data_IF_664259392312
#
_entry.id   IF_664259392312
#
_cell.length_a   1.000
_cell.length_b   1.000
_cell.length_c   1.000
_cell.angle_alpha   90.00
_cell.angle_beta   90.00
_cell.angle_gamma   90.00
#
_symmetry.space_group_name_H-M   'P 1'
#
loop_
_entity.id
_entity.type
_entity.pdbx_description
1 polymer ?
#
# COMPACT_ATOMS: atom_id res chain seq x y z
N UNK A 1 -7.32 13.88 -18.52
CA UNK A 1 -7.12 13.13 -17.56
C UNK A 1 -8.45 12.64 -16.97
N UNK A 2 -8.78 11.10 -17.52
CA UNK A 2 -10.01 11.02 -16.17
C UNK A 2 -9.39 10.35 -14.93
N UNK A 3 -8.50 10.51 -14.29
CA UNK A 3 -8.34 9.45 -13.01
C UNK A 3 -9.53 10.11 -11.93
N UNK A 4 -10.48 9.37 -11.86
CA UNK A 4 -11.40 9.49 -11.01
C UNK A 4 -10.19 8.13 -9.89
N UNK A 5 -10.03 8.54 -9.27
CA UNK A 5 -9.49 8.17 -8.36
C UNK A 5 -10.42 6.82 -7.57
N UNK A 6 -10.43 5.51 -6.97
CA UNK A 6 -11.14 4.57 -6.31
C UNK A 6 -12.15 5.62 -5.12
N UNK A 7 -11.46 6.32 -4.95
CA UNK A 7 -11.57 7.74 -3.89
C UNK A 7 -13.08 8.32 -4.31
N UNK A 8 -12.96 9.21 -5.35
CA UNK A 8 -13.91 9.69 -5.68
C UNK A 8 -15.14 9.03 -6.15
N UNK A 9 -14.86 7.78 -7.07
CA UNK A 9 -16.28 6.79 -7.47
C UNK A 9 -16.73 6.67 -5.95
N UNK A 10 -15.93 6.27 -4.95
CA UNK A 10 -16.87 5.60 -3.22
C UNK A 10 -17.45 7.14 -2.71
N UNK A 11 -16.51 7.85 -2.61
CA UNK A 11 -17.28 9.23 -2.41
C UNK A 11 -18.45 9.76 -3.34
N UNK A 12 -18.68 9.51 -5.01
CA UNK A 12 -19.53 9.88 -5.60
C UNK A 12 -20.91 9.19 -5.33
N UNK A 13 -20.26 8.02 -5.21
CA UNK A 13 -21.66 6.79 -4.94
C UNK A 13 -21.99 6.99 -3.48
N UNK A 14 -21.39 6.90 -2.30
CA UNK A 14 -22.18 7.29 -1.14
C UNK A 14 -22.73 8.66 -0.80
N UNK A 15 -22.26 9.75 -1.68
CA UNK A 15 -22.59 10.75 -1.17
C UNK A 15 -24.79 10.89 -2.40
N UNK A 16 -24.37 10.64 -3.31
CA UNK A 16 -25.27 9.67 -3.54
C UNK A 16 -26.59 9.39 -3.50
N UNK A 17 -26.06 8.37 -2.67
CA UNK A 17 -26.88 7.13 -1.64
C UNK A 17 -27.84 8.03 -0.74
N UNK A 18 -26.54 8.86 -0.05
CA UNK A 18 -27.06 9.91 1.07
C UNK A 18 -28.00 10.62 0.79
N UNK A 19 -27.74 11.49 -0.27
CA UNK A 19 -29.15 12.31 -1.23
C UNK A 19 -29.97 11.79 -1.82
N UNK A 20 -29.97 10.75 -1.96
CA UNK A 20 -31.32 9.94 -2.42
C UNK A 20 -32.25 9.75 -0.91
N UNK A 21 -31.26 8.98 0.03
CA UNK A 21 -32.33 8.62 1.45
C UNK A 21 -32.41 9.92 1.87
N UNK A 22 -31.80 11.08 1.84
CA UNK A 22 -32.26 12.35 2.51
C UNK A 22 -33.69 12.73 1.88
N UNK A 23 -33.64 12.56 0.26
CA UNK A 23 -34.83 13.30 -0.30
C UNK A 23 -36.13 12.24 -0.15
N UNK A 24 -36.14 11.28 0.17
CA UNK A 24 -37.51 9.88 0.19
C UNK A 24 -37.77 9.97 1.58
N UNK A 25 -36.57 10.42 2.98
CA UNK A 25 -36.73 10.12 4.36
C UNK A 25 -37.95 10.58 4.93
N UNK A 26 -38.10 12.21 4.42
CA UNK A 26 -38.90 13.18 4.31
C UNK A 26 -40.23 12.60 4.43
N UNK A 27 -40.64 11.49 3.34
CA UNK A 27 -41.97 10.96 3.06
C UNK A 27 -42.67 10.14 4.45
N UNK A 28 -41.86 9.82 5.15
CA UNK A 28 -42.12 8.90 6.38
C UNK A 28 -41.93 9.33 7.35
N UNK A 29 -42.30 10.43 8.59
CA UNK A 29 -42.03 11.30 9.63
C UNK A 29 -42.00 10.10 10.73
N UNK A 30 -42.58 8.94 11.07
CA UNK A 30 -42.46 7.70 11.57
C UNK A 30 -41.22 6.88 11.91
N UNK A 31 -40.38 6.96 10.94
CA UNK A 31 -39.26 6.31 10.94
C UNK A 31 -37.95 7.02 11.07
N UNK A 32 -38.47 7.93 12.14
CA UNK A 32 -37.20 8.83 12.87
C UNK A 32 -36.02 7.92 12.92
N UNK A 33 -35.92 6.68 14.21
CA UNK A 33 -35.60 5.79 13.97
C UNK A 33 -34.59 4.82 13.48
N UNK A 34 -35.25 4.77 12.36
CA UNK A 34 -35.01 3.97 11.06
C UNK A 34 -33.74 5.07 10.33
N UNK A 35 -34.12 5.83 10.55
CA UNK A 35 -33.47 6.69 9.43
C UNK A 35 -32.10 6.83 10.61
N UNK A 36 -31.56 7.08 11.65
CA UNK A 36 -30.41 7.01 12.50
C UNK A 36 -29.36 5.67 11.79
N UNK A 37 -30.66 4.28 11.87
CA UNK A 37 -29.77 3.15 11.70
C UNK A 37 -29.55 3.44 10.23
N UNK A 38 -30.34 3.66 9.21
CA UNK A 38 -30.02 3.66 7.66
C UNK A 38 -28.50 4.81 7.17
N UNK A 39 -28.61 5.79 8.24
CA UNK A 39 -27.75 6.71 8.03
C UNK A 39 -26.22 6.19 8.38
N UNK A 40 -26.19 5.46 9.98
CA UNK A 40 -25.29 5.20 10.22
C UNK A 40 -24.42 3.37 9.46
N UNK A 41 -25.43 2.58 8.82
CA UNK A 41 -24.94 1.64 7.91
C UNK A 41 -24.58 2.29 6.63
N UNK A 42 -24.85 3.52 6.04
CA UNK A 42 -24.34 3.87 4.87
C UNK A 42 -22.66 4.59 5.54
N UNK A 43 -22.86 5.04 6.07
CA UNK A 43 -21.53 5.73 6.92
C UNK A 43 -20.48 4.35 7.43
N UNK A 44 -21.10 3.65 8.14
CA UNK A 44 -20.12 2.49 8.22
C UNK A 44 -19.72 1.29 7.73
N UNK A 45 -20.91 1.20 6.10
CA UNK A 45 -20.22 0.44 4.49
C UNK A 45 -19.21 1.47 3.90
N UNK A 46 -19.45 2.96 3.89
CA UNK A 46 -18.53 3.87 3.07
C UNK A 46 -17.41 3.68 4.03
N UNK A 47 -16.86 3.91 5.19
CA UNK A 47 -15.86 3.37 6.27
C UNK A 47 -15.27 1.93 5.69
N UNK A 48 -16.31 1.17 5.70
CA UNK A 48 -15.37 -0.32 5.15
C UNK A 48 -14.73 -0.62 3.83
N UNK A 49 -15.66 0.61 2.85
CA UNK A 49 -15.10 0.40 1.58
C UNK A 49 -13.70 1.15 1.55
N UNK A 50 -13.54 2.25 2.12
CA UNK A 50 -12.37 3.30 2.31
C UNK A 50 -11.30 2.04 2.96
N UNK A 51 -11.10 1.89 4.01
CA UNK A 51 -10.79 0.45 4.61
C UNK A 51 -10.10 -0.46 3.74
N UNK A 52 -11.41 -1.07 3.10
CA UNK A 52 -10.39 -1.69 1.75
C UNK A 52 -9.62 -1.87 0.77
N UNK A 53 -9.90 -0.13 0.49
CA UNK A 53 -9.06 0.44 -0.48
C UNK A 53 -7.73 0.16 0.18
N UNK A 54 -7.45 1.24 1.46
CA UNK A 54 -6.47 1.59 2.16
C UNK A 54 -5.81 0.45 2.85
N UNK A 55 -6.26 -0.64 3.14
CA UNK A 55 -6.06 -2.07 4.03
C UNK A 55 -4.53 -1.93 3.59
N UNK A 56 -3.99 -2.00 2.74
CA UNK A 56 -2.33 -2.84 2.38
C UNK A 56 -1.44 -1.62 2.78
N UNK A 57 -2.14 0.32 2.68
CA UNK A 57 -1.13 0.49 3.36
C UNK A 57 -1.49 1.02 4.87
N UNK A 58 -2.34 0.58 5.18
CA UNK A 58 -2.62 0.95 6.82
C UNK A 58 -2.05 -0.58 7.46
N UNK A 59 -2.02 -1.54 6.42
CA UNK A 59 -0.95 -2.93 7.46
C UNK A 59 -0.20 -2.63 7.27
N UNK A 60 0.71 -1.90 6.44
CA UNK A 60 2.26 -1.64 6.52
C UNK A 60 2.58 -0.81 7.06
N UNK A 61 2.29 0.86 7.74
CA UNK A 61 1.93 1.56 8.73
C UNK A 61 1.78 0.55 9.85
N UNK A 62 0.80 -0.68 9.79
CA UNK A 62 0.60 -0.63 11.18
C UNK A 62 1.69 -2.00 12.00
N UNK A 63 2.46 -2.38 10.79
CA UNK A 63 3.61 -3.15 11.01
C UNK A 63 4.98 -2.47 11.30
N UNK A 64 5.07 -1.80 10.59
CA UNK A 64 6.24 -1.12 11.12
C UNK A 64 5.78 0.26 12.28
N UNK A 65 4.67 0.30 12.68
CA UNK A 65 4.11 0.99 14.23
C UNK A 65 4.64 0.03 15.18
N UNK A 66 3.95 -1.26 15.21
CA UNK A 66 4.49 -1.89 15.83
C UNK A 66 6.08 -2.50 16.07
N UNK A 67 6.81 -2.76 14.60
CA UNK A 67 7.64 -2.76 14.92
C UNK A 67 8.69 -2.07 15.57
N UNK A 68 8.64 -0.14 15.80
CA UNK A 68 9.06 0.28 15.91
C UNK A 68 9.02 0.51 17.94
N UNK A 69 7.82 0.04 18.34
CA UNK A 69 7.14 -0.07 19.51
C UNK A 69 8.11 -1.13 20.37
N UNK A 70 7.88 -2.23 19.14
CA UNK A 70 9.02 -3.60 19.90
C UNK A 70 10.26 -3.08 20.15
N UNK A 71 10.86 -2.51 18.95
CA UNK A 71 12.27 -2.38 19.30
C UNK A 71 12.44 -0.49 20.12
N UNK A 72 11.70 -0.06 20.87
CA UNK A 72 11.37 0.60 21.65
C UNK A 72 11.83 -0.16 23.18
N UNK A 73 11.05 -1.01 23.29
CA UNK A 73 11.04 -1.65 24.39
C UNK A 73 12.25 -2.56 24.30
N UNK A 74 13.08 -3.17 23.10
CA UNK A 74 14.18 -4.02 23.80
C UNK A 74 15.13 -3.04 23.76
N UNK A 75 15.19 -1.89 23.14
CA UNK A 75 16.14 -0.50 23.55
C UNK A 75 16.08 -0.37 25.09
N UNK A 76 15.14 -0.20 25.82
CA UNK A 76 14.87 0.02 27.17
C UNK A 76 15.68 -1.07 28.05
N UNK A 77 15.15 -2.73 27.67
CA UNK A 77 15.36 -3.67 28.24
C UNK A 77 16.96 -3.54 28.23
N UNK A 78 18.22 -3.05 27.34
CA UNK A 78 19.05 -3.04 27.26
C UNK A 78 19.75 -2.08 27.81
N UNK A 79 19.09 -0.97 27.76
CA UNK A 79 20.04 0.52 28.11
C UNK A 79 19.30 0.98 29.78
N UNK A 80 18.42 0.64 29.64
CA UNK A 80 17.82 0.89 31.40
C UNK A 80 18.10 0.59 32.38
N UNK A 81 19.14 -1.08 32.72
CA UNK A 81 19.25 -1.65 33.62
C UNK A 81 20.76 -0.94 33.96
N UNK A 82 21.42 -0.84 32.48
CA UNK A 82 22.87 -0.12 32.31
C UNK A 82 23.23 1.19 32.77
N UNK A 83 21.78 1.86 33.01
CA UNK A 83 22.09 3.27 33.40
C UNK A 83 21.78 3.48 34.67
N UNK A 84 20.20 3.18 34.93
CA UNK A 84 19.99 2.82 35.86
C UNK A 84 20.20 2.12 37.46
N UNK A 85 20.38 0.72 36.92
CA UNK A 85 20.80 -0.35 37.65
C UNK A 85 19.61 -0.78 38.19
N UNK A 86 18.26 -0.64 38.08
CA UNK A 86 17.02 -1.24 38.06
C UNK A 86 16.51 -1.97 36.88
N UNK A 87 15.53 -2.92 37.14
CA UNK A 87 14.78 -3.84 36.37
C UNK A 87 13.51 -2.94 35.72
N UNK A 88 13.94 -3.09 34.04
CA UNK A 88 12.74 -2.67 33.26
C UNK A 88 11.26 -2.79 34.02
N UNK A 89 10.35 -1.82 34.27
CA UNK A 89 9.21 -2.45 34.86
C UNK A 89 8.42 -1.85 33.74
N UNK A 90 7.12 -2.48 33.69
CA UNK A 90 6.11 -1.69 32.91
C UNK A 90 5.69 -0.48 33.27
N UNK A 91 5.59 -0.11 34.67
CA UNK A 91 5.29 1.41 34.87
C UNK A 91 6.51 2.40 33.97
N UNK A 92 7.58 2.04 34.32
CA UNK A 92 8.63 2.76 33.72
C UNK A 92 9.10 2.90 32.08
N UNK A 93 8.16 1.59 31.26
CA UNK A 93 8.09 2.00 29.79
C UNK A 93 6.42 3.25 29.93
N UNK A 94 5.54 2.93 30.71
CA UNK A 94 4.62 3.63 30.30
C UNK A 94 4.95 4.99 30.49
N UNK A 95 5.49 5.24 31.92
CA UNK A 95 5.89 6.66 32.15
C UNK A 95 6.80 7.58 31.06
N UNK A 96 7.49 6.80 29.67
CA UNK A 96 7.85 7.45 28.67
C UNK A 96 7.03 7.67 27.21
N UNK A 97 5.75 7.39 27.75
CA UNK A 97 4.81 7.62 26.50
C UNK A 97 4.94 8.84 25.57
N UNK A 98 5.46 10.41 26.12
CA UNK A 98 5.91 11.16 25.39
C UNK A 98 6.90 11.13 24.39
N UNK A 99 7.67 10.24 24.95
CA UNK A 99 8.75 9.63 24.11
C UNK A 99 8.38 8.85 23.00
N UNK A 100 7.85 7.91 23.37
CA UNK A 100 6.99 7.20 22.62
C UNK A 100 5.76 7.76 21.30
N UNK A 101 5.35 8.60 21.80
CA UNK A 101 4.46 9.43 21.15
C UNK A 101 5.19 10.12 19.47
N UNK A 102 6.27 10.92 20.49
CA UNK A 102 7.12 11.74 19.57
C UNK A 102 8.48 10.77 18.04
N UNK A 103 8.21 9.40 18.28
CA UNK A 103 9.29 8.40 18.11
C UNK A 103 7.80 8.15 16.66
N UNK A 104 7.06 8.42 17.16
CA UNK A 104 5.48 7.34 15.66
C UNK A 104 5.51 8.57 15.15
N UNK A 105 5.36 10.17 15.71
CA UNK A 105 4.82 11.59 15.05
C UNK A 105 5.88 11.86 14.27
N UNK A 106 7.34 11.88 14.53
CA UNK A 106 8.76 11.54 13.63
C UNK A 106 8.84 10.80 12.64
N UNK A 107 8.34 9.28 12.63
CA UNK A 107 8.28 8.15 11.77
C UNK A 107 7.32 8.68 10.68
N UNK A 108 5.60 9.19 11.57
CA UNK A 108 4.15 9.37 10.29
C UNK A 108 5.04 10.56 9.30
N UNK A 109 5.73 11.42 10.05
CA UNK A 109 5.96 12.49 9.36
C UNK A 109 6.92 12.48 7.89
N UNK A 110 8.41 11.81 8.62
CA UNK A 110 9.38 10.97 7.60
C UNK A 110 8.36 10.47 6.67
N UNK A 111 7.79 9.56 7.01
CA UNK A 111 7.08 8.61 5.57
C UNK A 111 6.36 9.02 5.20
N UNK A 112 5.66 10.28 5.42
CA UNK A 112 4.62 11.00 4.60
C UNK A 112 5.38 11.61 3.69
N UNK A 113 6.46 12.68 3.76
CA UNK A 113 6.98 13.05 3.21
C UNK A 113 7.99 12.40 1.98
N UNK A 114 8.44 11.28 2.25
CA UNK A 114 8.90 10.12 1.40
C UNK A 114 8.27 9.61 0.81
N UNK A 115 6.84 9.48 0.48
CA UNK A 115 5.50 8.87 0.51
C UNK A 115 5.77 7.47 0.36
N UNK A 116 6.35 7.01 1.53
CA UNK A 116 6.55 5.31 1.69
C UNK A 116 5.25 4.40 1.55
N UNK A 117 4.10 4.95 2.33
CA UNK A 117 2.96 4.00 2.00
C UNK A 117 2.19 4.24 0.73
N UNK A 118 2.34 5.37 0.05
CA UNK A 118 2.23 5.80 -1.55
C UNK A 118 2.08 4.84 -2.56
N UNK A 119 3.36 4.62 -2.69
CA UNK A 119 4.00 4.29 -3.83
C UNK A 119 4.94 3.18 -3.88
N UNK A 120 5.20 2.65 -3.07
CA UNK A 120 7.05 2.23 -2.73
C UNK A 120 6.56 1.40 -1.28
N UNK A 121 5.68 0.94 -0.85
CA UNK A 121 5.20 0.03 0.43
C UNK A 121 6.26 -0.77 0.82
N UNK A 122 7.41 -1.35 -0.44
CA UNK A 122 8.23 -2.90 -0.24
C UNK A 122 9.45 -1.62 -0.84
N UNK A 123 9.77 -0.84 -0.98
CA UNK A 123 11.22 0.16 -1.00
C UNK A 123 11.90 -0.10 -0.10
N UNK A 124 13.00 -0.96 0.67
CA UNK A 124 13.47 -1.18 1.45
C UNK A 124 14.41 -0.30 1.65
N UNK A 125 15.12 0.29 0.71
CA UNK A 125 15.71 1.85 0.47
C UNK A 125 15.30 3.07 1.01
N UNK A 126 13.94 3.34 0.19
CA UNK A 126 13.40 4.36 1.14
C UNK A 126 13.00 4.41 2.76
N UNK A 127 12.47 2.71 2.87
CA UNK A 127 12.46 2.42 4.50
C UNK A 127 13.59 3.26 5.54
N UNK A 128 14.90 2.94 5.04
CA UNK A 128 16.10 3.07 5.72
C UNK A 128 15.93 4.67 5.74
N UNK A 129 16.20 5.46 4.74
CA UNK A 129 15.94 6.83 4.52
C UNK A 129 14.75 7.52 5.35
N UNK A 130 13.81 6.89 5.25
CA UNK A 130 12.53 7.47 6.36
C UNK A 130 12.95 7.66 7.68
N UNK A 131 13.75 6.25 8.19
CA UNK A 131 13.98 5.88 9.72
C UNK A 131 15.46 6.84 9.91
N UNK A 132 16.51 7.46 9.35
CA UNK A 132 17.34 7.71 9.68
C UNK A 132 16.78 9.88 9.44
N UNK A 133 15.72 9.85 8.71
CA UNK A 133 15.17 11.18 8.44
C UNK A 133 14.44 11.21 10.11
N UNK A 134 13.50 9.88 10.46
CA UNK A 134 12.89 10.01 11.52
C UNK A 134 13.90 10.26 13.35
N UNK A 135 14.76 9.26 12.92
CA UNK A 135 15.94 9.30 14.42
C UNK A 135 16.38 10.94 14.34
N UNK A 136 16.36 11.55 13.09
CA UNK A 136 16.95 12.86 13.40
C UNK A 136 16.15 14.05 13.89
N UNK A 137 15.20 14.01 13.21
CA UNK A 137 13.53 14.67 13.68
C UNK A 137 13.61 14.18 14.84
N UNK A 138 13.16 13.31 15.44
CA UNK A 138 13.30 13.06 17.29
C UNK A 138 14.27 13.48 17.80
N UNK A 139 15.55 13.05 17.40
CA UNK A 139 17.00 13.33 18.56
C UNK A 139 16.46 14.95 18.54
N UNK A 140 16.35 15.89 17.53
CA UNK A 140 16.22 17.48 17.39
C UNK A 140 15.20 17.83 18.10
N UNK A 141 13.98 16.96 17.84
CA UNK A 141 12.63 16.94 19.12
C UNK A 141 13.19 17.35 20.70
N UNK A 142 13.72 16.42 21.00
CA UNK A 142 14.23 15.83 22.49
C UNK A 142 15.14 16.82 22.62
N UNK A 143 16.02 17.52 22.30
CA UNK A 143 16.81 18.91 22.41
C UNK A 143 16.52 19.88 23.06
N UNK A 144 15.18 19.83 21.91
CA UNK A 144 14.29 21.27 22.57
C UNK A 144 13.40 21.21 23.66
N UNK A 145 12.30 19.79 23.43
CA UNK A 145 11.35 19.75 24.42
C UNK A 145 11.87 18.69 26.11
N UNK A 146 12.24 19.40 27.17
CA UNK A 146 12.14 18.95 28.25
C UNK A 146 11.74 17.76 28.63
N UNK A 147 10.21 17.51 27.96
CA UNK A 147 9.76 16.25 28.87
C UNK A 147 10.11 15.15 28.05
N UNK A 148 9.52 15.43 26.83
CA UNK A 148 10.62 14.26 25.57
C UNK A 148 11.98 13.88 25.90
N UNK A 149 12.74 14.64 26.59
CA UNK A 149 14.02 14.57 27.10
C UNK A 149 14.86 13.16 27.54
N UNK A 150 15.10 12.80 27.10
CA UNK A 150 15.57 11.17 27.53
C UNK A 150 17.05 10.64 27.06
N UNK A 151 17.20 9.47 27.06
CA UNK A 151 18.90 8.66 26.76
C UNK A 151 18.76 8.72 25.12
N UNK A 152 19.61 9.62 24.75
CA UNK A 152 20.30 9.38 23.21
C UNK A 152 20.23 8.16 22.78
N UNK A 153 21.18 7.82 23.99
CA UNK A 153 21.52 5.96 23.36
C UNK A 153 19.70 4.98 22.50
N UNK A 154 19.03 5.17 23.82
CA UNK A 154 18.33 4.47 23.38
C UNK A 154 17.28 4.98 22.41
N UNK A 155 17.24 6.07 21.63
CA UNK A 155 16.67 6.64 20.59
C UNK A 155 17.75 5.96 19.62
N UNK A 156 19.11 6.08 19.33
CA UNK A 156 19.96 5.36 18.70
C UNK A 156 19.35 4.02 18.28
N UNK A 157 19.73 2.92 19.93
CA UNK A 157 19.72 2.11 19.46
C UNK A 157 17.73 1.80 19.20
N UNK A 158 16.45 2.56 19.16
CA UNK A 158 15.43 1.83 18.79
C UNK A 158 15.46 2.38 16.99
N UNK A 159 15.96 3.29 16.62
CA UNK A 159 15.88 3.25 15.15
C UNK A 159 16.59 2.51 14.43
N UNK A 160 17.80 2.45 14.28
CA UNK A 160 18.86 1.37 14.31
C UNK A 160 18.11 -0.07 14.24
N UNK A 161 17.46 -0.37 15.03
CA UNK A 161 17.20 -1.66 15.34
C UNK A 161 15.51 -1.73 14.29
N UNK A 162 14.97 -0.36 14.46
CA UNK A 162 13.49 -0.47 14.17
C UNK A 162 14.35 -0.08 12.49
N UNK A 163 14.91 0.53 11.78
CA UNK A 163 15.57 0.70 10.90
C UNK A 163 15.65 -1.34 9.75
N UNK A 164 16.69 -1.90 10.70
CA UNK A 164 16.64 -3.05 10.58
C UNK A 164 15.70 -4.42 10.42
N UNK A 165 14.16 -3.97 10.98
CA UNK A 165 13.31 -4.61 11.28
C UNK A 165 12.74 -4.22 10.29
N UNK A 166 12.73 -2.70 9.64
CA UNK A 166 11.54 -2.42 8.83
C UNK A 166 12.21 -3.01 7.33
N UNK A 167 13.05 -2.69 7.39
CA UNK A 167 14.06 -3.26 6.07
C UNK A 167 13.77 -4.70 5.83
N UNK A 168 14.26 -5.57 6.79
CA UNK A 168 13.96 -7.31 6.68
C UNK A 168 12.65 -6.98 6.48
N UNK A 169 11.40 -6.84 6.80
CA UNK A 169 9.85 -7.48 6.85
C UNK A 169 9.80 -7.38 5.08
N UNK A 170 10.32 -5.88 4.36
CA UNK A 170 9.90 -5.71 3.17
C UNK A 170 10.64 -6.78 2.47
N UNK A 171 12.13 -6.58 2.64
CA UNK A 171 12.80 -8.02 1.86
C UNK A 171 12.65 -9.63 1.94
N UNK A 172 11.83 -9.94 3.35
CA UNK A 172 11.47 -10.89 3.77
C UNK A 172 9.94 -11.25 2.41
N UNK A 173 9.20 -10.26 2.62
CA UNK A 173 8.12 -10.49 1.19
C UNK A 173 8.32 -10.91 0.31
N UNK A 174 9.30 -9.79 0.11
CA UNK A 174 10.12 -9.60 -1.72
C UNK A 174 10.32 -10.74 -1.49
N UNK A 175 11.23 -11.60 -1.17
CA UNK A 175 11.98 -12.99 -0.84
C UNK A 175 10.76 -14.32 -1.46
N UNK A 176 9.63 -14.42 -0.76
CA UNK A 176 8.92 -14.80 -0.60
C UNK A 176 7.74 -14.68 -2.38
N UNK A 177 7.72 -13.99 -1.95
CA UNK A 177 6.79 -13.61 -3.82
C UNK A 177 7.90 -13.91 -4.66
N UNK A 178 9.38 -13.57 -5.12
CA UNK A 178 10.23 -14.15 -5.80
C UNK A 178 10.16 -15.77 -6.01
N UNK A 179 10.63 -16.28 -4.84
CA UNK A 179 10.74 -18.03 -4.62
C UNK A 179 9.33 -18.48 -4.54
N UNK A 180 8.49 -17.96 -5.15
CA UNK A 180 7.05 -18.44 -5.18
C UNK A 180 6.82 -19.75 -4.45
N UNK A 181 7.13 -19.81 -3.48
CA UNK A 181 7.06 -20.68 -2.10
C UNK A 181 5.47 -20.75 -1.99
N UNK A 182 4.80 -20.06 -2.00
CA UNK A 182 3.81 -19.96 -1.51
C UNK A 182 2.28 -19.77 -2.79
N UNK A 183 2.16 -20.98 -3.08
CA UNK A 183 0.56 -20.75 -3.98
C UNK A 183 -0.18 -20.26 -3.57
N UNK A 184 -0.02 -18.71 -3.51
CA UNK A 184 -0.73 -17.81 -2.69
C UNK A 184 -2.15 -18.11 -3.43
N UNK A 185 -3.19 -18.88 -2.90
CA UNK A 185 -4.40 -18.73 -3.02
C UNK A 185 -5.26 -17.55 -4.07
N UNK A 186 -5.76 -17.90 -4.94
CA UNK A 186 -6.57 -17.23 -5.81
C UNK A 186 -6.67 -15.62 -5.78
N UNK A 187 -6.54 -15.27 -4.32
CA UNK A 187 -6.33 -13.42 -3.98
C UNK A 187 -5.43 -13.14 -4.69
N UNK A 188 -5.16 -11.77 -4.64
CA UNK A 188 -4.34 -10.82 -4.56
C UNK A 188 -3.94 -10.41 -3.62
N UNK A 189 -2.37 -10.98 -3.14
CA UNK A 189 -1.05 -10.59 -2.28
C UNK A 189 -1.44 -9.11 -1.88
N UNK A 190 -1.29 -9.26 -0.10
CA UNK A 190 -1.75 -7.75 0.57
C UNK A 190 -0.73 -6.48 -0.27
N UNK A 191 0.16 -6.78 -0.78
CA UNK A 191 1.29 -5.96 -0.99
C UNK A 191 1.94 -5.95 -2.53
N UNK A 192 1.36 -7.01 -3.36
CA UNK A 192 1.21 -6.90 -4.77
C UNK A 192 0.18 -6.92 -5.62
N UNK A 193 0.59 -6.50 -6.69
CA UNK A 193 -0.44 -6.00 -7.55
C UNK A 193 0.05 -7.28 -9.31
N UNK A 194 -1.31 -8.00 -9.32
CA UNK A 194 -0.95 -8.78 -11.17
C UNK A 194 -1.10 -7.89 -12.14
N UNK A 195 0.04 -7.90 -13.08
CA UNK A 195 -0.20 -6.95 -13.55
C UNK A 195 0.12 -7.86 -15.28
N UNK A 196 -0.63 -7.36 -16.36
CA UNK A 196 -0.29 -8.28 -17.64
C UNK A 196 0.48 -6.97 -18.56
N UNK A 197 0.92 -7.39 -19.52
CA UNK A 197 1.19 -6.52 -20.53
C UNK A 197 0.78 -6.77 -22.08
N UNK A 198 0.26 -6.06 -22.60
CA UNK A 198 -0.25 -5.68 -23.82
C UNK A 198 1.04 -5.95 -24.91
N UNK A 199 0.61 -6.77 -25.91
CA UNK A 199 1.67 -6.70 -26.94
C UNK A 199 3.06 -8.47 -26.26
N UNK A 200 3.25 -8.64 -27.25
CA UNK A 200 4.37 -9.58 -27.14
C UNK A 200 5.42 -8.86 -27.76
N UNK A 201 5.60 -7.51 -28.27
CA UNK A 201 6.57 -6.98 -28.97
C UNK A 201 8.19 -6.72 -28.21
N UNK A 202 9.39 -6.30 -28.65
CA UNK A 202 10.42 -6.50 -28.22
C UNK A 202 10.32 -4.97 -26.95
N UNK A 203 9.36 -4.10 -26.97
CA UNK A 203 9.32 -3.42 -25.77
C UNK A 203 8.21 -3.64 -24.78
N UNK A 204 7.18 -4.55 -25.18
CA UNK A 204 6.58 -5.46 -24.14
C UNK A 204 7.48 -6.27 -23.11
N UNK A 205 8.40 -6.82 -23.94
CA UNK A 205 9.23 -7.50 -23.39
C UNK A 205 10.69 -6.96 -22.36
N UNK A 206 10.60 -5.57 -23.21
CA UNK A 206 11.67 -4.82 -22.06
C UNK A 206 10.82 -4.23 -20.75
N UNK A 207 9.46 -3.77 -20.91
CA UNK A 207 8.92 -3.49 -19.93
C UNK A 207 8.85 -5.02 -18.57
N UNK A 208 8.31 -6.12 -19.48
CA UNK A 208 8.21 -7.16 -18.48
C UNK A 208 9.69 -7.43 -17.81
N UNK A 209 10.93 -7.74 -18.38
CA UNK A 209 11.86 -7.29 -17.77
C UNK A 209 12.16 -6.27 -16.56
N UNK A 210 12.21 -5.29 -17.20
CA UNK A 210 12.02 -4.58 -16.25
C UNK A 210 11.22 -4.48 -15.30
N UNK A 211 9.97 -4.94 -15.07
CA UNK A 211 9.18 -4.91 -14.06
C UNK A 211 9.49 -6.15 -12.81
N UNK A 212 10.10 -7.14 -13.62
CA UNK A 212 11.05 -8.54 -12.92
C UNK A 212 12.29 -8.32 -12.47
N UNK A 213 13.07 -7.28 -12.56
CA UNK A 213 13.99 -6.84 -12.04
C UNK A 213 14.07 -5.90 -10.97
N UNK A 214 13.00 -4.92 -10.97
CA UNK A 214 12.55 -3.69 -10.41
C UNK A 214 11.73 -4.34 -8.91
N UNK A 215 11.92 -4.63 -7.61
CA UNK A 215 10.91 -5.40 -7.01
C UNK A 215 10.32 -4.04 -6.60
N UNK A 216 10.91 -3.09 -6.52
CA UNK A 216 10.06 -1.82 -5.54
C UNK A 216 8.71 -1.53 -6.25
N UNK A 217 8.60 -2.31 -7.72
CA UNK A 217 7.50 -1.92 -8.62
C UNK A 217 6.20 -2.19 -8.19
N UNK A 218 6.18 -3.66 -7.32
CA UNK A 218 5.31 -4.18 -6.59
C UNK A 218 4.33 -4.93 -7.69
N UNK A 219 4.70 -5.33 -8.91
CA UNK A 219 4.23 -5.88 -9.97
C UNK A 219 4.48 -7.12 -9.63
N UNK A 220 3.67 -8.08 -9.90
CA UNK A 220 3.13 -10.16 -9.93
C UNK A 220 3.01 -9.93 -11.65
N UNK A 221 4.52 -9.62 -12.74
CA UNK A 221 4.43 -9.92 -14.29
C UNK A 221 3.77 -11.70 -14.26
N UNK A 222 2.22 -11.35 -15.09
CA UNK A 222 1.15 -12.26 -15.22
C UNK A 222 1.37 -12.77 -16.12
N UNK A 223 1.77 -12.48 -17.20
CA UNK A 223 2.26 -12.46 -18.56
C UNK A 223 1.88 -11.82 -19.95
N UNK A 224 1.82 -11.84 -20.82
CA UNK A 224 1.32 -10.78 -21.93
C UNK A 224 -0.01 -11.60 -23.00
N UNK A 225 -0.74 -10.44 -23.33
CA UNK A 225 -1.78 -10.54 -23.79
C UNK A 225 -1.60 -9.96 -25.29
N UNK A 226 -2.03 -10.43 -26.62
CA UNK A 226 -1.36 -10.09 -28.04
C UNK A 226 -3.13 -10.36 -28.94
N UNK A 227 -3.14 -9.91 -29.95
CA UNK A 227 -3.98 -10.63 -30.96
C UNK A 227 -3.39 -11.96 -31.45
N UNK A 228 -1.73 -12.33 -31.70
CA UNK A 228 -1.13 -13.69 -31.84
C UNK A 228 -0.12 -13.91 -31.01
N UNK A 229 0.61 -14.97 -30.67
CA UNK A 229 1.51 -15.43 -29.92
C UNK A 229 3.01 -15.08 -31.30
N UNK A 230 3.14 -14.09 -32.10
CA UNK A 230 4.05 -13.38 -32.58
C UNK A 230 5.66 -13.94 -32.25
N UNK A 231 5.82 -13.79 -30.77
CA UNK A 231 7.54 -14.28 -30.42
C UNK A 231 7.80 -15.72 -29.81
N UNK A 232 6.87 -16.28 -29.56
CA UNK A 232 6.96 -17.30 -28.81
C UNK A 232 6.96 -17.44 -27.48
N UNK A 233 6.84 -16.40 -27.40
CA UNK A 233 6.80 -15.51 -25.52
C UNK A 233 6.08 -16.68 -24.54
N UNK A 234 6.95 -17.32 -23.66
CA UNK A 234 6.78 -18.43 -22.87
C UNK A 234 5.55 -18.18 -21.77
N UNK A 235 4.99 -16.79 -21.18
CA UNK A 235 3.92 -16.18 -20.53
C UNK A 235 3.16 -15.62 -21.29
N UNK A 236 2.86 -16.03 -22.69
CA UNK A 236 1.33 -16.08 -23.57
C UNK A 236 0.07 -16.44 -22.33
N UNK A 237 -0.40 -15.22 -21.96
CA UNK A 237 -2.17 -15.32 -21.19
C UNK A 237 -2.96 -15.76 -22.43
N UNK A 238 -2.92 -15.18 -23.65
CA UNK A 238 -4.09 -15.73 -24.42
C UNK A 238 -4.45 -13.86 -25.42
N UNK A 239 -5.55 -14.38 -26.57
CA UNK A 239 -5.64 -13.23 -27.23
C UNK A 239 -6.65 -12.28 -26.33
N UNK A 240 -6.41 -10.87 -27.41
CA UNK A 240 -6.36 -9.26 -26.87
C UNK A 240 -8.09 -9.55 -26.80
N UNK A 241 -9.14 -10.52 -27.44
CA UNK A 241 -10.72 -10.18 -27.70
C UNK A 241 -11.33 -11.02 -26.15
N UNK A 242 -10.46 -12.05 -25.81
CA UNK A 242 -10.94 -12.88 -24.49
C UNK A 242 -10.17 -11.83 -23.18
N UNK A 243 -10.09 -10.54 -23.53
CA UNK A 243 -9.22 -9.94 -22.31
C UNK A 243 -9.92 -9.97 -21.03
N UNK A 244 -11.38 -9.77 -20.93
CA UNK A 244 -12.05 -9.99 -19.84
C UNK A 244 -12.14 -11.39 -18.94
N UNK A 245 -12.28 -12.56 -19.94
CA UNK A 245 -11.78 -13.71 -19.16
C UNK A 245 -10.28 -13.75 -18.26
N UNK A 246 -9.48 -13.40 -19.41
CA UNK A 246 -8.13 -13.67 -18.56
C UNK A 246 -7.76 -12.86 -17.52
N UNK A 247 -8.47 -11.41 -17.03
CA UNK A 247 -8.51 -10.56 -16.24
C UNK A 247 -9.26 -11.25 -14.91
N UNK A 248 -10.53 -11.65 -15.27
CA UNK A 248 -11.06 -13.18 -14.22
C UNK A 248 -10.48 -14.02 -13.94
N UNK A 249 -9.59 -14.51 -14.90
CA UNK A 249 -9.26 -16.24 -14.17
C UNK A 249 -7.71 -16.14 -13.80
N UNK A 250 -6.92 -15.05 -14.23
CA UNK A 250 -5.40 -14.62 -13.89
C UNK A 250 -5.28 -13.75 -12.40
N UNK A 251 -7.05 -13.28 -12.21
CA UNK A 251 -7.24 -11.92 -11.37
C UNK A 251 -5.91 -10.77 -11.61
N UNK A 252 -6.14 -10.36 -12.99
CA UNK A 252 -5.58 -9.27 -13.59
C UNK A 252 -5.96 -7.43 -12.70
N UNK A 253 -4.97 -6.94 -12.11
CA UNK A 253 -5.28 -5.83 -11.63
C UNK A 253 -4.71 -5.06 -12.25
N UNK A 254 -4.10 -4.64 -13.19
CA UNK A 254 -3.40 -3.90 -13.97
C UNK A 254 -3.13 -4.27 -15.36
N UNK A 255 -3.17 -3.51 -16.09
CA UNK A 255 -3.01 -4.05 -17.73
C UNK A 255 -2.31 -2.38 -18.03
N UNK A 256 -0.70 -3.08 -18.40
CA UNK A 256 0.38 -2.30 -18.84
C UNK A 256 0.77 -2.02 -20.55
N UNK A 257 0.07 -1.32 -21.19
CA UNK A 257 -0.18 -0.81 -22.52
C UNK A 257 1.25 0.03 -23.11
N UNK A 258 2.60 -0.56 -24.00
CA UNK A 258 3.09 -0.11 -24.49
C UNK A 258 2.76 1.27 -25.43
N UNK A 259 3.35 2.59 -25.81
CA UNK A 259 2.49 3.32 -25.93
C UNK A 259 2.79 3.15 -27.75
N UNK A 260 3.63 1.91 -28.56
CA UNK A 260 3.83 1.81 -29.53
C UNK A 260 3.08 1.07 -30.15
N UNK A 261 1.84 0.09 -29.08
CA UNK A 261 0.59 -0.49 -29.23
C UNK A 261 -0.33 -0.23 -29.70
N UNK A 262 -0.50 1.36 -29.03
CA UNK A 262 -1.56 2.13 -28.99
C UNK A 262 -2.36 2.75 -30.27
N UNK A 263 -2.60 1.98 -30.91
CA UNK A 263 -4.17 2.78 -31.73
C UNK A 263 -5.24 3.13 -30.81
N UNK A 264 -5.63 4.53 -31.52
CA UNK A 264 -6.47 5.48 -30.50
C UNK A 264 -7.73 4.19 -30.03
N UNK A 265 -8.25 3.55 -31.19
CA UNK A 265 -9.41 3.06 -31.85
C UNK A 265 -9.29 1.48 -30.80
N UNK A 266 -8.44 0.97 -31.24
CA UNK A 266 -7.72 -0.10 -30.20
C UNK A 266 -8.10 -0.03 -28.74
N UNK A 267 -7.53 1.30 -27.85
CA UNK A 267 -7.58 1.40 -26.65
C UNK A 267 -9.00 1.90 -26.21
N UNK A 268 -9.44 2.55 -27.00
CA UNK A 268 -11.43 2.77 -26.79
C UNK A 268 -12.13 1.60 -26.68
N UNK A 269 -11.60 0.70 -28.09
CA UNK A 269 -12.40 -0.82 -27.20
C UNK A 269 -11.78 -1.73 -26.45
N UNK A 270 -10.77 -1.49 -26.14
CA UNK A 270 -10.17 -1.92 -24.87
C UNK A 270 -10.65 -1.40 -23.54
N UNK A 271 -10.84 -0.36 -23.26
CA UNK A 271 -11.65 0.11 -22.49
C UNK A 271 -12.83 0.05 -22.12
N UNK A 272 -13.79 0.16 -23.67
CA UNK A 272 -15.16 -0.48 -23.25
C UNK A 272 -15.30 -1.81 -22.72
N UNK A 273 -14.52 -2.73 -22.86
CA UNK A 273 -14.85 -3.95 -22.83
C UNK A 273 -14.52 -4.18 -21.33
N UNK A 274 -13.36 -3.63 -21.08
CA UNK A 274 -12.85 -3.78 -19.63
C UNK A 274 -14.01 -2.89 -18.21
N UNK A 275 -15.02 -2.16 -18.84
CA UNK A 275 -15.71 -1.01 -18.06
C UNK A 275 -16.25 -1.96 -16.77
N UNK A 276 -16.75 -3.28 -16.77
CA UNK A 276 -17.22 -3.79 -15.71
C UNK A 276 -16.12 -4.72 -15.12
N UNK A 277 -14.75 -4.14 -15.67
CA UNK A 277 -13.86 -4.87 -14.08
C UNK A 277 -12.96 -3.94 -13.38
N UNK A 278 -12.61 -3.89 -12.44
CA UNK A 278 -11.54 -3.09 -11.84
C UNK A 278 -10.78 -3.22 -11.97
N UNK A 279 -9.67 -2.80 -13.00
CA UNK A 279 -8.80 -2.82 -13.92
C UNK A 279 -8.28 -1.40 -13.92
N UNK A 280 -7.12 -1.98 -13.52
CA UNK A 280 -5.76 0.04 -14.16
C UNK A 280 -5.32 -0.31 -15.08
N UNK A 281 -5.94 0.27 -16.09
CA UNK A 281 -4.70 0.58 -17.21
C UNK A 281 -3.74 1.54 -17.32
N UNK A 282 -2.27 1.04 -17.74
CA UNK A 282 -1.32 2.35 -17.34
C UNK A 282 -0.98 2.04 -18.64
N UNK A 283 -0.45 3.15 -19.14
CA UNK A 283 -0.04 3.72 -20.49
C UNK A 283 1.73 3.73 -20.42
N UNK A 284 2.30 3.80 -21.05
CA UNK A 284 3.85 3.73 -20.94
C UNK A 284 4.33 4.39 -21.56
N UNK A 285 5.04 5.37 -21.57
CA UNK A 285 5.65 5.88 -22.95
C UNK A 285 6.95 5.51 -23.29
N UNK A 286 7.09 5.50 -24.56
CA UNK A 286 8.47 5.20 -25.06
C UNK A 286 9.43 5.63 -24.57
N UNK A 287 10.49 5.23 -23.96
CA UNK A 287 11.61 5.57 -23.54
C UNK A 287 12.90 5.50 -24.25
#
# INVERSE_FOLDING_TARGET
>A
SVKSAPYDMIEIFYSALYKFYHKYSNQFPSWKFLRSVVSLGITFRKTLAYFKVYSTRITAWVLDTASILSCFIIAMFFWYPYYHGEVVTISSIISHWPLILNIICCWAVSSYWLHLYKKNILSYGRSLVVAMLAFLMSATSTYFIAIIAYSRAVLAITFLLAAGVSASWRIGVYLLYRYQKIKLSVRAPLFSRRAAILGTGKESMRIGYLLHHTPETHFILMGYIDEENYSGTKNFLGRIEHINGLVKNHNINEIIIPEKYVNIRELIYLLGNLSDTNVHCKLVPKG
#
